data_IF_074452095415
#
_entry.id   IF_074452095415
#
_cell.length_a   1.000
_cell.length_b   1.000
_cell.length_c   1.000
_cell.angle_alpha   90.00
_cell.angle_beta   90.00
_cell.angle_gamma   90.00
#
_symmetry.space_group_name_H-M   'P 1'
#
loop_
_entity.id
_entity.type
_entity.pdbx_description
1 polymer ?
#
# COMPACT_ATOMS: atom_id res chain seq x y z
N UNK A 1 57.92 -37.38 -5.78
CA UNK A 1 57.17 -37.66 -4.76
C UNK A 1 56.93 -36.97 -3.11
N UNK A 2 55.95 -36.59 -2.89
CA UNK A 2 55.25 -35.96 -2.32
C UNK A 2 55.39 -34.02 -2.88
N UNK A 3 53.62 -33.92 -3.49
CA UNK A 3 52.56 -33.78 -2.23
C UNK A 3 52.43 -32.03 -1.72
N UNK A 4 51.43 -32.07 -2.37
CA UNK A 4 50.74 -30.15 -1.95
C UNK A 4 49.94 -29.80 -2.63
N UNK A 5 48.65 -30.49 -2.38
CA UNK A 5 47.36 -30.12 -2.70
C UNK A 5 46.32 -28.55 -2.04
N UNK A 6 46.80 -27.43 -2.65
CA UNK A 6 45.71 -26.64 -2.13
C UNK A 6 44.34 -27.00 -1.59
N UNK A 7 44.90 -26.83 -0.02
CA UNK A 7 43.63 -26.10 0.70
C UNK A 7 42.42 -24.90 0.16
N UNK A 8 41.25 -25.13 0.15
CA UNK A 8 40.65 -23.83 0.02
C UNK A 8 39.58 -24.14 1.18
N UNK A 9 39.92 -23.57 2.21
CA UNK A 9 38.33 -23.91 3.85
C UNK A 9 37.56 -22.40 2.88
N UNK A 10 36.47 -22.70 2.97
CA UNK A 10 35.58 -22.15 2.80
C UNK A 10 34.88 -21.83 3.94
N UNK A 11 35.20 -20.54 4.60
CA UNK A 11 34.85 -19.90 5.97
C UNK A 11 33.17 -19.10 5.32
N UNK A 12 32.35 -20.04 6.28
CA UNK A 12 30.56 -19.29 6.35
C UNK A 12 30.77 -18.69 8.14
N UNK A 13 31.23 -17.05 7.98
CA UNK A 13 30.74 -16.92 9.05
C UNK A 13 29.83 -16.00 8.81
N UNK A 14 28.31 -16.61 9.99
CA UNK A 14 26.90 -15.90 9.99
C UNK A 14 27.51 -14.82 11.36
N UNK A 15 27.44 -13.95 11.23
CA UNK A 15 27.67 -13.14 12.62
C UNK A 15 26.45 -12.06 12.91
N UNK A 16 25.70 -12.65 13.43
CA UNK A 16 24.63 -11.85 14.07
C UNK A 16 24.82 -10.83 15.84
N UNK A 17 25.56 -10.22 15.95
CA UNK A 17 25.37 -9.85 17.00
C UNK A 17 24.36 -8.18 17.14
N UNK A 18 23.95 -8.08 17.86
CA UNK A 18 23.81 -7.11 19.01
C UNK A 18 22.77 -7.71 19.94
N UNK A 19 23.74 -6.99 21.57
CA UNK A 19 22.92 -7.27 22.86
C UNK A 19 22.37 -5.70 22.96
N UNK A 20 21.58 -5.47 23.94
CA UNK A 20 21.29 -4.78 24.86
C UNK A 20 19.69 -4.64 25.13
N UNK A 21 19.42 -4.83 26.65
CA UNK A 21 18.29 -4.82 27.07
C UNK A 21 18.55 -3.40 27.94
N UNK A 22 17.51 -2.53 27.73
CA UNK A 22 17.40 -1.22 28.36
C UNK A 22 16.04 -1.57 29.22
N UNK A 23 16.25 -1.70 30.75
CA UNK A 23 15.36 -1.38 31.53
C UNK A 23 15.03 0.21 31.64
N UNK A 24 14.07 0.38 31.03
CA UNK A 24 13.50 2.02 31.65
C UNK A 24 12.72 1.94 30.62
N UNK A 25 11.41 1.68 29.66
CA UNK A 25 10.26 2.09 29.16
C UNK A 25 9.24 2.83 29.60
N UNK A 26 9.99 4.35 29.46
CA UNK A 26 8.60 4.77 29.38
C UNK A 26 7.97 5.39 28.44
N UNK A 27 6.67 4.67 27.75
CA UNK A 27 5.99 4.83 26.63
C UNK A 27 5.33 6.47 26.83
N UNK A 28 5.73 7.08 26.52
CA UNK A 28 5.28 8.00 25.56
C UNK A 28 4.73 7.86 24.82
N UNK A 29 2.96 8.74 25.08
CA UNK A 29 2.06 8.37 23.80
C UNK A 29 2.45 8.88 22.27
N UNK A 30 2.41 7.57 21.55
CA UNK A 30 2.53 7.58 20.22
C UNK A 30 4.07 7.13 20.02
N UNK A 31 4.94 5.88 20.01
CA UNK A 31 6.18 5.69 19.82
C UNK A 31 5.48 4.47 18.74
N UNK A 32 5.68 4.40 17.28
CA UNK A 32 5.68 3.67 16.44
C UNK A 32 6.85 3.09 15.97
N UNK A 33 7.18 1.65 16.19
CA UNK A 33 7.94 1.01 15.61
C UNK A 33 8.17 1.30 13.79
N UNK A 34 9.23 1.52 13.00
CA UNK A 34 9.18 1.48 11.79
C UNK A 34 9.19 0.14 11.39
N UNK A 35 8.06 0.12 10.31
CA UNK A 35 8.16 -1.69 9.44
C UNK A 35 9.47 -1.80 9.46
N UNK A 36 10.06 -3.22 10.03
CA UNK A 36 10.79 -3.85 9.40
C UNK A 36 10.71 -5.94 9.39
N UNK A 37 10.77 -5.93 8.43
CA UNK A 37 10.51 -7.40 7.95
C UNK A 37 10.98 -8.40 8.84
N UNK A 38 10.66 -8.99 9.32
CA UNK A 38 11.03 -10.59 10.02
C UNK A 38 10.76 -11.45 8.96
N UNK A 39 11.22 -12.56 9.48
CA UNK A 39 11.48 -13.77 9.18
C UNK A 39 11.96 -15.14 9.61
N UNK A 40 11.34 -15.89 10.57
CA UNK A 40 11.80 -17.17 10.99
C UNK A 40 11.47 -18.29 10.81
N UNK A 41 12.61 -19.45 10.20
CA UNK A 41 11.60 -21.30 9.86
C UNK A 41 12.28 -22.08 10.68
N UNK A 42 11.77 -22.97 11.09
CA UNK A 42 11.95 -24.05 11.63
C UNK A 42 11.79 -25.56 11.35
N UNK A 43 12.56 -26.57 11.13
CA UNK A 43 11.77 -28.06 11.48
C UNK A 43 11.77 -28.54 12.80
N UNK A 44 10.97 -29.28 13.40
CA UNK A 44 10.99 -29.79 14.20
C UNK A 44 11.45 -31.19 14.64
N UNK A 45 12.34 -31.65 13.38
CA UNK A 45 13.03 -32.85 13.18
C UNK A 45 14.16 -32.21 12.39
N UNK A 46 15.21 -31.71 12.43
CA UNK A 46 16.54 -32.08 11.90
C UNK A 46 17.02 -33.43 11.43
N UNK A 47 17.04 -33.75 12.25
CA UNK A 47 17.43 -35.13 11.92
C UNK A 47 16.52 -36.56 12.15
N UNK A 48 15.55 -36.86 10.87
CA UNK A 48 14.93 -37.84 10.64
C UNK A 48 15.82 -39.28 10.28
N UNK A 49 15.32 -40.13 11.22
CA UNK A 49 15.59 -41.63 11.04
C UNK A 49 14.29 -42.44 10.68
N UNK A 50 14.47 -43.34 10.16
CA UNK A 50 13.30 -44.41 10.03
C UNK A 50 14.45 -45.93 9.87
N UNK A 51 13.70 -46.88 10.52
CA UNK A 51 14.65 -48.24 10.69
C UNK A 51 13.75 -49.00 9.43
N UNK A 52 14.51 -49.07 8.77
CA UNK A 52 13.94 -50.02 7.82
C UNK A 52 13.53 -51.05 8.03
N UNK A 53 14.26 -52.09 8.99
CA UNK A 53 13.69 -53.50 9.32
C UNK A 53 11.93 -53.34 9.96
N UNK A 54 11.71 -52.31 10.05
CA UNK A 54 10.38 -52.06 10.81
C UNK A 54 9.41 -52.14 9.67
N UNK A 55 9.70 -51.22 8.65
CA UNK A 55 9.03 -50.63 7.03
C UNK A 55 9.11 -51.63 6.70
N UNK A 56 10.07 -53.09 6.58
CA UNK A 56 10.16 -53.97 5.29
C UNK A 56 8.97 -55.36 6.22
N UNK A 57 9.14 -55.41 7.21
CA UNK A 57 8.54 -56.08 8.27
C UNK A 57 6.60 -55.71 8.52
N UNK A 58 6.74 -54.01 7.96
CA UNK A 58 4.92 -54.20 8.36
C UNK A 58 4.32 -54.58 7.56
N UNK A 59 2.65 -54.18 7.57
CA UNK A 59 1.77 -55.51 6.55
C UNK A 59 1.87 -54.93 5.06
N UNK A 60 1.93 -53.69 4.85
CA UNK A 60 1.76 -53.01 3.80
C UNK A 60 3.34 -53.01 3.22
N UNK A 61 4.23 -52.80 3.77
CA UNK A 61 5.50 -52.53 3.45
C UNK A 61 6.12 -50.77 3.34
N UNK A 62 5.10 -49.72 3.90
CA UNK A 62 5.14 -48.77 4.02
C UNK A 62 5.06 -48.09 5.16
N UNK A 63 5.55 -46.31 4.97
CA UNK A 63 5.58 -45.95 6.29
C UNK A 63 5.42 -44.48 6.31
N UNK A 64 4.99 -43.49 6.80
CA UNK A 64 4.32 -42.22 7.22
C UNK A 64 5.36 -41.53 7.97
N UNK A 65 6.26 -40.96 7.61
CA UNK A 65 6.70 -40.07 9.13
C UNK A 65 6.60 -38.02 9.17
N UNK A 66 5.57 -37.86 10.02
CA UNK A 66 4.85 -36.30 9.71
C UNK A 66 6.88 -35.37 9.67
N UNK A 67 6.68 -34.54 9.76
CA UNK A 67 7.11 -33.11 9.50
C UNK A 67 6.69 -31.69 9.97
N UNK A 68 6.92 -30.54 10.48
CA UNK A 68 6.20 -29.66 10.77
C UNK A 68 7.50 -28.47 10.78
N UNK A 69 7.27 -28.16 9.29
CA UNK A 69 7.54 -26.29 8.79
C UNK A 69 6.96 -25.22 9.98
N UNK A 70 7.71 -24.44 10.61
CA UNK A 70 7.44 -23.78 11.17
C UNK A 70 7.40 -22.77 10.74
N UNK A 71 7.25 -21.47 10.26
CA UNK A 71 7.53 -20.39 9.79
C UNK A 71 6.63 -19.11 10.89
N UNK A 72 7.32 -18.05 10.09
CA UNK A 72 6.53 -16.73 11.21
C UNK A 72 7.66 -15.42 10.37
N UNK A 73 6.31 -14.66 10.10
CA UNK A 73 6.81 -13.51 9.12
C UNK A 73 5.87 -12.39 9.39
N UNK A 74 6.20 -10.86 9.76
CA UNK A 74 5.62 -10.02 9.72
C UNK A 74 5.16 -9.46 8.38
N UNK A 75 5.93 -9.62 7.41
CA UNK A 75 5.77 -9.66 6.17
C UNK A 75 4.24 -9.59 5.28
N UNK A 76 3.63 -8.27 5.20
CA UNK A 76 2.28 -8.36 4.76
C UNK A 76 2.09 -8.71 3.74
N UNK A 77 2.86 -9.23 2.59
CA UNK A 77 2.37 -9.62 1.51
C UNK A 77 3.17 -11.48 1.69
N UNK A 78 3.22 -12.00 3.12
CA UNK A 78 3.89 -13.03 3.02
C UNK A 78 4.95 -13.47 3.07
N UNK A 79 5.13 -15.17 2.43
CA UNK A 79 6.19 -15.87 2.45
C UNK A 79 5.99 -17.09 0.83
N UNK A 80 7.34 -17.15 0.18
CA UNK A 80 7.32 -18.67 -0.42
C UNK A 80 8.20 -19.39 0.14
N UNK A 81 7.45 -20.62 0.25
CA UNK A 81 8.28 -22.20 1.05
C UNK A 81 8.27 -22.55 -0.36
N UNK A 82 9.70 -23.37 -0.49
CA UNK A 82 10.35 -24.32 -1.83
C UNK A 82 11.23 -25.44 -1.16
N UNK A 83 11.10 -26.98 -1.74
CA UNK A 83 11.47 -27.98 -0.85
C UNK A 83 11.97 -28.61 -1.69
N UNK A 84 13.93 -29.17 -1.93
CA UNK A 84 14.19 -29.97 -2.87
C UNK A 84 15.29 -30.59 -2.11
N UNK A 85 16.32 -31.45 -2.79
CA UNK A 85 17.27 -32.40 -2.39
C UNK A 85 18.65 -31.56 -2.34
N UNK A 86 19.37 -31.70 -1.53
CA UNK A 86 20.58 -30.52 -1.66
C UNK A 86 21.54 -30.66 -2.72
N UNK A 87 21.18 -31.64 -3.53
CA UNK A 87 21.97 -31.95 -5.43
C UNK A 87 20.72 -31.93 -5.71
N UNK A 88 21.15 -32.71 -7.07
CA UNK A 88 20.20 -33.28 -8.12
C UNK A 88 19.78 -34.28 -8.23
N UNK A 89 20.71 -35.23 -7.29
CA UNK A 89 20.69 -36.60 -6.56
C UNK A 89 19.29 -36.62 -5.95
N UNK A 90 17.86 -37.02 -5.52
CA UNK A 90 17.04 -37.39 -5.56
C UNK A 90 16.38 -38.62 -4.40
N UNK A 91 17.67 -39.68 -4.22
CA UNK A 91 17.35 -41.10 -4.00
C UNK A 91 18.06 -40.50 -2.69
N UNK A 92 17.56 -41.74 -2.15
CA UNK A 92 18.23 -42.30 -0.25
C UNK A 92 19.41 -42.53 -0.98
N UNK A 93 20.62 -42.52 -1.34
CA UNK A 93 21.88 -42.70 -1.37
C UNK A 93 22.38 -43.99 0.04
N UNK A 94 22.82 -45.54 -0.58
CA UNK A 94 23.65 -46.04 0.26
C UNK A 94 25.24 -46.01 0.01
N UNK A 95 25.99 -44.93 1.46
CA UNK A 95 27.14 -44.67 1.27
C UNK A 95 27.68 -45.73 1.47
N UNK A 96 27.61 -46.91 2.02
CA UNK A 96 28.21 -48.20 2.31
C UNK A 96 28.62 -49.35 1.59
N UNK A 97 27.76 -49.12 0.30
CA UNK A 97 27.18 -50.06 -0.65
C UNK A 97 28.35 -49.74 -1.94
N UNK A 98 29.16 -51.07 -2.01
CA UNK A 98 29.54 -51.14 -3.52
C UNK A 98 28.90 -51.54 -4.40
N UNK A 99 27.28 -51.60 -4.61
CA UNK A 99 26.30 -51.49 -6.51
C UNK A 99 25.58 -49.98 -6.43
N UNK A 100 26.23 -49.36 -5.41
CA UNK A 100 25.55 -47.83 -5.75
C UNK A 100 24.03 -48.49 -5.49
N UNK A 101 23.46 -48.88 -4.02
CA UNK A 101 22.34 -48.85 -4.01
C UNK A 101 21.48 -47.94 -3.71
N UNK A 102 20.53 -47.76 -3.91
CA UNK A 102 19.22 -46.40 -3.20
C UNK A 102 18.08 -47.15 -3.01
N UNK A 103 17.16 -45.86 -2.32
CA UNK A 103 15.62 -45.75 -2.63
C UNK A 103 15.36 -44.43 -2.96
N UNK A 104 14.71 -44.91 -4.72
CA UNK A 104 14.52 -43.83 -5.69
C UNK A 104 13.28 -42.88 -4.91
N UNK A 105 13.37 -41.82 -5.50
CA UNK A 105 12.12 -40.84 -5.80
C UNK A 105 10.96 -41.58 -6.29
N UNK A 106 9.63 -41.71 -6.07
CA UNK A 106 8.82 -41.85 -6.97
C UNK A 106 8.46 -41.07 -8.03
N UNK A 107 8.28 -41.89 -9.19
CA UNK A 107 8.56 -41.20 -10.37
C UNK A 107 7.25 -39.89 -10.92
N UNK A 108 5.94 -40.16 -10.07
CA UNK A 108 4.38 -39.72 -10.83
C UNK A 108 4.19 -39.43 -9.16
N UNK A 109 3.32 -38.37 -9.14
CA UNK A 109 2.21 -38.41 -7.98
C UNK A 109 0.87 -39.40 -7.52
N UNK A 110 1.19 -39.91 -6.33
CA UNK A 110 -0.18 -41.00 -5.95
C UNK A 110 -0.10 -41.63 -4.38
N UNK A 111 -0.76 -42.08 -3.66
CA UNK A 111 -1.41 -42.66 -2.42
C UNK A 111 -0.02 -43.39 -1.87
N UNK A 112 0.64 -43.00 -1.12
CA UNK A 112 1.43 -43.92 -0.64
C UNK A 112 1.43 -45.58 -1.03
N UNK A 113 0.03 -46.20 -0.85
CA UNK A 113 -0.28 -47.65 -1.52
C UNK A 113 0.68 -48.30 -2.36
N UNK A 114 0.71 -47.01 -3.76
CA UNK A 114 0.93 -47.21 -5.15
C UNK A 114 2.60 -46.89 -5.14
N UNK A 115 3.36 -47.26 -4.19
CA UNK A 115 4.64 -46.70 -4.44
C UNK A 115 5.11 -48.15 -4.65
N UNK A 116 6.07 -47.72 -5.88
CA UNK A 116 6.77 -48.89 -6.07
C UNK A 116 8.12 -49.59 -5.04
N UNK A 117 8.17 -50.56 -5.17
CA UNK A 117 9.43 -51.21 -3.96
C UNK A 117 10.60 -50.02 -4.20
N UNK A 118 11.21 -49.73 -2.95
CA UNK A 118 12.75 -49.38 -2.61
C UNK A 118 12.10 -47.84 -3.22
N UNK A 119 10.77 -46.97 -3.34
CA UNK A 119 11.18 -45.57 -2.99
C UNK A 119 10.53 -44.80 -2.17
N UNK A 120 10.89 -44.00 -2.05
CA UNK A 120 9.90 -42.58 -1.39
C UNK A 120 9.95 -41.29 -1.90
N UNK A 121 8.72 -40.36 -1.35
CA UNK A 121 8.27 -39.31 -1.92
C UNK A 121 7.74 -38.30 -0.51
N UNK A 122 7.26 -37.19 -0.86
CA UNK A 122 6.70 -36.01 -0.12
C UNK A 122 5.16 -35.74 0.07
N UNK A 123 4.55 -35.59 1.00
CA UNK A 123 3.51 -34.43 0.95
C UNK A 123 3.40 -33.67 1.44
N UNK A 124 2.31 -32.39 0.95
CA UNK A 124 2.41 -31.28 1.91
C UNK A 124 0.81 -30.68 1.96
N UNK A 125 0.74 -30.22 3.48
CA UNK A 125 -0.46 -29.51 3.93
C UNK A 125 -1.48 -30.97 3.86
N UNK A 126 -2.77 -30.32 3.23
CA UNK A 126 -4.20 -31.44 2.98
C UNK A 126 -3.91 -32.19 2.27
N UNK A 127 -2.74 -32.75 1.25
CA UNK A 127 -2.88 -33.10 0.32
C UNK A 127 -2.78 -35.04 0.43
N UNK A 128 -3.73 -35.46 -0.14
CA UNK A 128 -3.62 -37.14 -0.18
C UNK A 128 -2.63 -37.53 -0.79
N UNK A 129 -2.13 -37.63 -2.02
CA UNK A 129 -1.29 -37.75 -2.86
C UNK A 129 0.23 -37.27 -2.50
N UNK A 130 1.28 -38.18 -2.40
CA UNK A 130 2.64 -38.15 -2.65
C UNK A 130 3.43 -37.42 -3.58
N UNK A 131 4.26 -36.70 -3.83
CA UNK A 131 4.85 -36.23 -4.93
C UNK A 131 6.12 -36.45 -5.21
N UNK A 132 6.85 -36.70 -6.32
CA UNK A 132 8.42 -36.94 -6.67
C UNK A 132 9.27 -35.96 -5.45
N UNK A 133 10.02 -36.68 -4.86
CA UNK A 133 11.69 -35.26 -4.47
C UNK A 133 12.45 -34.95 -5.12
N UNK A 134 11.98 -33.57 -5.31
CA UNK A 134 12.47 -32.32 -6.12
C UNK A 134 13.52 -32.35 -6.29
N UNK A 135 14.47 -32.11 -7.40
CA UNK A 135 15.75 -31.86 -7.31
C UNK A 135 16.10 -30.62 -7.01
N UNK A 136 17.42 -29.89 -6.58
CA UNK A 136 17.75 -28.83 -6.63
C UNK A 136 17.64 -27.93 -7.99
N UNK A 137 18.06 -28.54 -9.30
CA UNK A 137 17.78 -27.88 -10.21
C UNK A 137 16.52 -27.65 -10.44
N UNK A 138 15.37 -28.36 -10.17
CA UNK A 138 13.92 -28.01 -10.50
C UNK A 138 13.20 -27.94 -8.59
N UNK A 139 13.21 -26.71 -7.93
CA UNK A 139 12.63 -27.24 -6.86
C UNK A 139 11.51 -26.87 -7.06
N UNK A 140 10.68 -27.96 -6.28
CA UNK A 140 9.17 -27.43 -5.98
C UNK A 140 8.38 -26.39 -4.94
N UNK A 141 8.18 -25.60 -5.56
CA UNK A 141 6.95 -24.73 -4.86
C UNK A 141 5.92 -25.28 -3.59
N UNK A 142 5.84 -25.25 -2.91
CA UNK A 142 5.05 -26.13 -1.40
C UNK A 142 4.07 -25.36 -0.56
N UNK A 143 4.54 -24.23 -0.95
CA UNK A 143 3.79 -23.29 -0.16
C UNK A 143 3.73 -21.93 -0.24
N UNK A 144 2.47 -20.82 -0.70
CA UNK A 144 2.64 -19.41 -0.90
C UNK A 144 1.26 -18.84 -0.31
N UNK A 145 2.11 -17.94 1.26
CA UNK A 145 1.11 -17.40 1.67
C UNK A 145 0.75 -15.67 1.07
N UNK A 146 -0.02 -15.01 1.27
CA UNK A 146 -0.91 -13.70 0.63
C UNK A 146 -0.55 -12.83 1.76
N UNK A 147 -0.27 -12.87 3.06
CA UNK A 147 -0.25 -12.21 4.22
C UNK A 147 0.75 -12.76 4.91
N UNK A 148 1.29 -11.59 6.25
CA UNK A 148 1.55 -11.97 7.18
C UNK A 148 1.34 -13.81 8.29
N UNK A 149 2.20 -13.87 8.93
CA UNK A 149 1.66 -15.02 9.82
C UNK A 149 1.42 -13.91 11.34
N UNK A 150 0.43 -14.60 11.77
CA UNK A 150 -0.61 -14.23 13.08
C UNK A 150 0.72 -15.37 13.91
N UNK A 151 1.71 -14.85 14.06
CA UNK A 151 2.54 -15.62 15.10
C UNK A 151 3.35 -16.96 14.16
N UNK A 152 3.74 -18.10 15.34
CA UNK A 152 4.30 -19.35 14.75
C UNK A 152 2.97 -20.05 13.78
N UNK A 153 3.14 -20.39 12.40
CA UNK A 153 2.43 -21.12 11.84
C UNK A 153 3.23 -22.69 11.76
N UNK A 154 2.52 -23.75 11.26
CA UNK A 154 2.81 -24.64 11.51
C UNK A 154 2.15 -25.56 10.61
N UNK A 155 3.35 -25.83 9.18
CA UNK A 155 2.89 -26.47 8.03
C UNK A 155 3.09 -27.91 7.92
N UNK A 156 2.08 -29.05 8.11
CA UNK A 156 2.60 -30.98 8.04
C UNK A 156 3.05 -30.60 6.51
N UNK A 157 4.12 -31.50 6.56
CA UNK A 157 4.83 -32.22 5.53
C UNK A 157 4.87 -33.61 6.38
N UNK A 158 4.59 -34.53 4.88
CA UNK A 158 4.83 -35.68 5.61
C UNK A 158 6.08 -36.61 4.48
N UNK A 159 6.99 -37.41 4.73
CA UNK A 159 7.76 -38.59 4.17
C UNK A 159 6.99 -39.75 4.46
N UNK A 160 6.51 -40.57 3.01
CA UNK A 160 6.17 -41.98 2.59
C UNK A 160 7.09 -42.50 1.62
N UNK A 161 7.33 -43.86 2.59
CA UNK A 161 8.57 -44.95 1.84
C UNK A 161 7.60 -45.88 1.84
N UNK A 162 7.98 -46.95 0.98
CA UNK A 162 7.47 -48.38 0.45
C UNK A 162 9.22 -48.90 -0.02
N UNK A 163 9.51 -49.67 1.07
CA UNK A 163 10.75 -50.59 1.19
C UNK A 163 10.01 -52.42 0.81
N UNK A 164 11.41 -53.15 0.61
CA UNK A 164 11.46 -54.33 0.06
C UNK A 164 12.53 -55.08 0.90
N UNK A 165 12.44 -56.45 0.48
CA UNK A 165 13.14 -57.35 1.51
C UNK A 165 14.66 -57.42 0.43
N UNK A 166 14.33 -56.93 -0.61
CA UNK A 166 15.83 -56.87 -1.86
C UNK A 166 16.91 -55.70 -1.49
N UNK A 167 16.39 -54.90 -0.47
CA UNK A 167 17.18 -53.78 -0.24
C UNK A 167 18.59 -54.17 0.51
N UNK A 168 19.60 -54.07 0.13
CA UNK A 168 20.72 -54.04 0.52
C UNK A 168 21.02 -53.56 1.99
N UNK A 169 21.11 -54.17 3.30
CA UNK A 169 22.10 -53.43 4.16
C UNK A 169 22.86 -52.54 3.90
N UNK A 170 22.67 -50.99 4.91
CA UNK A 170 23.13 -49.98 4.83
C UNK A 170 22.69 -48.69 5.42
N UNK A 171 23.62 -47.89 5.36
CA UNK A 171 22.95 -46.36 5.99
C UNK A 171 22.57 -45.60 4.68
N UNK A 172 20.99 -45.72 4.34
CA UNK A 172 20.70 -44.40 3.50
C UNK A 172 20.35 -43.00 4.13
N UNK A 173 20.84 -41.97 3.07
CA UNK A 173 20.95 -40.75 3.10
C UNK A 173 20.56 -39.66 1.73
N UNK A 174 19.97 -38.77 2.86
CA UNK A 174 19.87 -37.83 1.36
C UNK A 174 19.77 -36.00 2.35
N UNK A 175 19.78 -34.81 2.19
CA UNK A 175 19.39 -33.71 2.75
C UNK A 175 18.05 -33.15 1.98
N UNK A 176 17.23 -33.21 2.58
CA UNK A 176 15.93 -32.07 2.16
C UNK A 176 16.22 -30.83 2.70
N UNK A 177 16.41 -29.68 1.78
CA UNK A 177 16.55 -28.49 1.69
C UNK A 177 14.78 -27.77 1.55
N UNK A 178 14.56 -26.78 2.66
CA UNK A 178 13.65 -26.02 2.21
C UNK A 178 13.92 -24.39 2.30
N UNK A 179 13.22 -23.59 1.55
CA UNK A 179 13.72 -22.36 1.40
C UNK A 179 12.81 -21.18 1.73
N UNK A 180 12.82 -20.62 2.30
CA UNK A 180 11.84 -19.72 3.08
C UNK A 180 12.05 -18.37 2.47
N UNK A 181 11.27 -17.18 1.82
CA UNK A 181 11.02 -16.31 0.91
C UNK A 181 10.39 -15.44 1.10
N UNK A 182 10.68 -14.25 1.93
CA UNK A 182 9.52 -13.19 2.24
C UNK A 182 9.13 -12.98 0.75
N UNK A 183 7.45 -12.68 0.46
CA UNK A 183 7.20 -11.89 -0.81
C UNK A 183 7.69 -10.90 -1.02
N UNK A 184 8.19 -10.29 -2.41
CA UNK A 184 8.06 -9.14 -2.51
C UNK A 184 6.79 -8.00 -2.00
N UNK A 185 7.51 -6.95 -1.34
CA UNK A 185 6.61 -5.99 -0.73
C UNK A 185 7.19 -4.42 -1.30
N UNK A 186 6.17 -3.87 -1.73
CA UNK A 186 6.47 -2.14 -2.16
C UNK A 186 5.93 -1.53 -0.75
N UNK A 187 6.67 -1.11 0.12
CA UNK A 187 6.70 -0.02 1.34
C UNK A 187 6.22 1.09 0.86
N UNK A 188 5.54 1.96 1.79
CA UNK A 188 4.80 2.80 1.58
C UNK A 188 4.76 3.79 2.44
N UNK A 189 4.81 5.12 2.16
CA UNK A 189 4.86 5.97 2.87
C UNK A 189 3.27 7.01 2.74
N UNK A 190 2.43 6.88 4.38
CA UNK A 190 1.43 7.72 4.41
C UNK A 190 1.26 8.35 5.33
N UNK A 191 0.70 9.68 4.85
CA UNK A 191 0.75 10.62 6.00
C UNK A 191 -0.06 10.13 6.89
N UNK A 192 -0.39 10.64 7.89
CA UNK A 192 -1.45 10.98 8.91
C UNK A 192 -2.70 11.21 8.50
N UNK A 193 -4.13 11.25 9.50
CA UNK A 193 -5.23 12.12 8.85
C UNK A 193 -5.30 13.27 8.47
N UNK A 194 -6.43 13.90 7.87
CA UNK A 194 -6.09 15.32 7.50
C UNK A 194 -6.23 16.34 8.64
N UNK A 195 -6.66 15.76 9.70
CA UNK A 195 -7.21 16.73 10.86
C UNK A 195 -5.82 16.57 11.47
N UNK A 196 -5.34 15.76 12.08
CA UNK A 196 -3.74 15.18 12.79
C UNK A 196 -2.57 16.19 12.48
N UNK A 197 -2.88 15.61 10.75
CA UNK A 197 -1.96 16.41 10.56
C UNK A 197 -1.76 18.05 10.39
N UNK A 198 -3.04 18.57 9.96
CA UNK A 198 -3.17 19.80 10.39
C UNK A 198 -2.94 20.66 12.06
N UNK A 199 -3.30 19.66 12.84
CA UNK A 199 -3.23 19.96 14.58
C UNK A 199 -1.61 19.66 14.60
N UNK A 200 -1.00 18.73 13.60
CA UNK A 200 0.70 18.88 13.89
C UNK A 200 1.03 19.93 13.26
N UNK A 201 0.72 20.47 12.42
CA UNK A 201 1.24 21.72 11.21
C UNK A 201 1.09 22.98 12.12
N UNK A 202 -0.63 22.94 12.30
CA UNK A 202 -0.18 24.48 13.20
C UNK A 202 0.17 24.42 14.85
N UNK A 203 1.02 22.97 15.15
CA UNK A 203 1.41 23.09 16.50
C UNK A 203 3.27 23.82 15.72
N UNK A 204 3.33 24.27 15.16
CA UNK A 204 5.21 24.42 14.84
C UNK A 204 4.76 25.97 15.43
N UNK A 205 3.65 26.70 15.07
CA UNK A 205 3.50 27.93 15.45
C UNK A 205 3.22 28.99 13.91
N UNK A 206 4.35 29.95 13.76
CA UNK A 206 3.73 30.95 12.54
C UNK A 206 5.17 30.45 11.52
N UNK A 207 4.42 30.44 9.56
CA UNK A 207 4.77 30.13 8.88
C UNK A 207 4.40 30.34 7.75
N UNK A 208 4.70 30.76 6.95
CA UNK A 208 4.13 31.37 5.36
C UNK A 208 4.24 29.77 4.02
N UNK A 209 5.25 28.83 4.34
CA UNK A 209 5.75 28.19 3.01
C UNK A 209 5.54 26.64 3.72
N UNK A 210 5.24 25.97 2.95
CA UNK A 210 5.11 24.61 3.11
C UNK A 210 5.66 23.51 1.74
N UNK A 211 7.05 23.07 2.21
CA UNK A 211 7.70 21.93 1.34
C UNK A 211 8.30 20.88 1.90
N UNK A 212 8.41 20.02 0.17
CA UNK A 212 9.07 18.60 0.98
C UNK A 212 11.01 18.74 1.24
N UNK A 213 11.74 18.55 2.34
CA UNK A 213 12.89 18.14 2.05
C UNK A 213 13.37 17.22 1.43
N UNK A 214 14.69 17.35 0.54
CA UNK A 214 15.28 16.34 0.08
C UNK A 214 16.42 15.46 1.21
N UNK A 215 16.47 16.49 2.11
CA UNK A 215 17.64 15.61 3.45
C UNK A 215 16.38 15.42 4.67
N UNK A 216 16.72 14.51 5.34
CA UNK A 216 16.12 14.80 6.84
C UNK A 216 16.52 15.91 7.80
N UNK A 217 15.81 16.32 9.14
CA UNK A 217 16.01 17.02 9.45
C UNK A 217 17.55 17.34 10.59
N UNK A 218 18.01 18.22 10.24
CA UNK A 218 19.45 18.13 11.23
C UNK A 218 19.45 17.76 12.72
N UNK A 219 18.24 18.72 13.53
CA UNK A 219 18.13 17.92 14.67
C UNK A 219 16.36 17.25 15.17
N UNK A 220 16.62 16.71 15.34
CA UNK A 220 15.04 15.53 15.62
C UNK A 220 14.61 16.28 16.77
N UNK A 221 14.95 16.90 17.62
CA UNK A 221 14.69 17.45 19.07
C UNK A 221 13.09 18.33 18.89
N UNK A 222 13.40 19.33 17.64
CA UNK A 222 12.11 19.37 17.29
C UNK A 222 10.99 19.07 16.23
N UNK A 223 11.42 18.02 15.65
CA UNK A 223 10.62 17.14 14.36
C UNK A 223 9.68 16.51 14.76
N UNK A 224 8.12 16.89 14.54
CA UNK A 224 6.83 15.93 14.66
C UNK A 224 7.05 14.48 13.63
N UNK A 225 6.83 13.48 14.01
CA UNK A 225 6.43 12.08 13.20
C UNK A 225 4.59 12.93 12.82
N UNK A 226 4.54 12.91 11.38
CA UNK A 226 3.51 12.97 10.54
C UNK A 226 3.19 11.31 9.96
N UNK A 227 3.43 10.03 9.92
CA UNK A 227 3.30 9.20 9.51
C UNK A 227 1.69 8.78 10.17
N UNK A 228 1.09 7.56 9.37
CA UNK A 228 -0.02 6.95 9.30
C UNK A 228 0.14 5.53 10.03
N UNK A 229 -0.35 4.73 10.89
CA UNK A 229 -0.08 3.87 11.20
C UNK A 229 0.28 2.54 10.57
N UNK A 230 -0.61 2.67 9.34
CA UNK A 230 -0.16 1.81 8.12
C UNK A 230 0.81 2.37 7.79
N UNK A 231 1.41 3.33 7.80
CA UNK A 231 2.97 3.62 6.57
C UNK A 231 3.86 2.97 7.36
N UNK A 232 4.96 2.44 6.09
CA UNK A 232 5.61 1.63 6.34
C UNK A 232 7.42 2.82 6.65
N UNK A 233 7.41 3.86 6.39
CA UNK A 233 8.47 4.66 6.29
C UNK A 233 7.84 6.11 7.71
N UNK A 234 8.34 6.43 8.39
CA UNK A 234 8.59 7.86 9.06
C UNK A 234 8.73 8.94 8.27
N UNK A 235 7.91 9.56 8.83
CA UNK A 235 7.64 11.09 8.20
C UNK A 235 7.99 12.02 9.14
N UNK A 236 8.93 12.60 8.78
CA UNK A 236 9.51 14.08 10.04
C UNK A 236 8.40 15.04 9.24
N UNK A 237 7.93 16.27 9.97
CA UNK A 237 8.05 17.28 9.79
C UNK A 237 8.44 18.50 11.12
N UNK A 238 8.81 19.45 10.39
CA UNK A 238 9.52 20.72 11.62
C UNK A 238 9.83 22.15 10.59
N UNK A 239 9.66 23.03 11.42
CA UNK A 239 9.92 24.33 10.70
C UNK A 239 11.29 24.77 11.62
N UNK A 240 12.14 25.31 9.51
CA UNK A 240 12.70 26.44 9.76
C UNK A 240 11.97 27.59 9.76
N UNK A 241 12.44 28.19 11.19
CA UNK A 241 12.13 29.94 11.22
C UNK A 241 13.14 31.09 10.14
N UNK A 242 14.03 30.81 9.80
CA UNK A 242 15.44 31.65 9.03
C UNK A 242 14.35 31.43 7.59
N UNK A 243 13.89 30.35 6.94
CA UNK A 243 13.09 30.85 5.92
C UNK A 243 11.00 30.82 5.92
N UNK A 244 11.20 30.50 7.34
CA UNK A 244 9.94 30.53 7.49
C UNK A 244 8.72 28.97 6.85
N UNK A 245 9.64 28.47 7.03
CA UNK A 245 9.16 26.99 6.24
C UNK A 245 8.87 25.98 7.28
N UNK A 246 7.56 25.52 7.04
CA UNK A 246 7.29 23.71 7.31
C UNK A 246 7.85 22.72 6.30
N UNK A 247 8.48 22.12 6.69
CA UNK A 247 9.23 21.13 5.79
C UNK A 247 8.86 19.84 6.25
N UNK A 248 8.44 18.67 5.38
CA UNK A 248 8.24 17.51 5.56
C UNK A 248 9.41 16.64 4.97
N UNK A 249 9.89 15.73 5.23
CA UNK A 249 10.53 14.47 5.35
C UNK A 249 10.28 13.15 5.03
N UNK A 250 10.50 12.07 4.27
CA UNK A 250 9.80 11.15 4.16
C UNK A 250 10.94 10.32 3.16
N UNK A 251 11.89 8.99 2.97
CA UNK A 251 12.99 8.60 2.44
C UNK A 251 12.11 8.26 0.78
N UNK A 252 10.75 7.71 0.75
CA UNK A 252 10.51 7.62 -0.79
C UNK A 252 10.43 8.85 -1.52
N UNK A 253 10.20 9.35 -2.64
CA UNK A 253 9.45 10.27 -3.44
C UNK A 253 8.46 10.77 -3.40
N UNK A 254 7.85 9.76 -2.83
CA UNK A 254 6.15 9.91 -3.19
C UNK A 254 5.40 9.48 -1.90
N UNK A 255 4.52 10.31 -1.31
CA UNK A 255 4.18 10.12 -0.21
C UNK A 255 2.66 9.98 -0.16
N UNK A 256 1.88 9.03 -0.18
CA UNK A 256 0.12 9.00 0.70
C UNK A 256 -0.42 9.59 1.25
N UNK A 257 -1.29 10.25 0.54
CA UNK A 257 -2.30 10.87 1.88
C UNK A 257 -2.79 10.10 2.50
N UNK A 258 -3.26 9.78 3.11
CA UNK A 258 -4.86 9.23 4.06
C UNK A 258 -6.05 9.33 3.69
N UNK A 259 -6.67 8.07 3.50
CA UNK A 259 -8.24 8.26 3.08
C UNK A 259 -9.16 9.27 3.38
N UNK A 260 -9.06 9.51 4.61
CA UNK A 260 -9.61 10.69 5.10
C UNK A 260 -8.37 12.03 5.35
N UNK A 261 -8.28 13.32 4.24
CA UNK A 261 -7.22 14.36 3.88
C UNK A 261 -7.97 15.75 4.40
N UNK A 262 -9.65 14.92 5.17
CA UNK A 262 -10.34 16.14 5.08
C UNK A 262 -9.06 17.55 6.25
N UNK A 263 -9.78 18.61 5.38
CA UNK A 263 -9.02 19.81 6.55
C UNK A 263 -7.59 19.61 6.69
N UNK A 264 -6.64 19.15 5.94
CA UNK A 264 -5.29 19.04 6.06
C UNK A 264 -4.44 20.24 5.89
N UNK A 265 -5.60 21.63 5.31
CA UNK A 265 -4.61 22.60 4.97
C UNK A 265 -5.60 23.67 5.70
N UNK A 266 -6.88 23.04 6.33
CA UNK A 266 -8.00 24.09 6.72
C UNK A 266 -7.29 25.50 7.58
N UNK A 267 -7.35 26.27 7.33
CA UNK A 267 -7.45 27.98 8.14
C UNK A 267 -5.85 28.10 8.12
N UNK A 268 -5.17 27.43 6.95
CA UNK A 268 -3.91 27.65 7.11
C UNK A 268 -3.79 29.36 6.26
N UNK A 269 -4.23 30.19 6.99
CA UNK A 269 -4.22 31.66 6.62
C UNK A 269 -2.97 32.81 6.15
N UNK A 270 -1.73 32.09 6.73
CA UNK A 270 -0.82 32.58 6.55
C UNK A 270 0.06 32.20 5.22
N UNK A 271 -0.13 31.07 4.27
CA UNK A 271 0.46 30.35 3.22
C UNK A 271 0.35 31.54 2.30
N UNK A 272 1.98 31.34 1.98
CA UNK A 272 2.09 32.34 0.33
C UNK A 272 2.68 31.28 -0.39
N UNK A 273 2.83 30.09 -0.36
CA UNK A 273 3.61 29.41 -1.44
C UNK A 273 3.37 27.63 -0.30
N UNK A 274 2.60 27.60 -0.97
CA UNK A 274 2.32 25.05 -0.61
C UNK A 274 3.32 24.56 -2.03
N UNK A 275 3.54 23.64 -1.78
CA UNK A 275 4.39 22.93 -2.45
C UNK A 275 3.89 21.30 -2.49
N UNK A 276 3.45 20.76 -3.01
CA UNK A 276 2.46 19.76 -3.16
C UNK A 276 2.83 18.28 -4.01
N UNK A 277 3.95 18.02 -5.00
CA UNK A 277 4.07 17.45 -6.04
C UNK A 277 4.29 16.26 -6.15
N UNK A 278 4.77 15.73 -4.58
CA UNK A 278 5.01 14.14 -4.24
C UNK A 278 3.95 13.84 -3.38
N UNK A 279 2.62 14.30 -3.43
CA UNK A 279 1.53 13.80 -2.94
C UNK A 279 0.89 12.93 -3.68
N UNK A 280 0.62 11.64 -3.55
CA UNK A 280 -0.13 11.15 -4.07
C UNK A 280 -1.53 10.58 -3.38
N UNK A 281 -2.39 11.13 -3.68
CA UNK A 281 -3.67 11.19 -3.51
C UNK A 281 -4.82 10.08 -4.25
N UNK A 282 -4.42 8.86 -4.69
CA UNK A 282 -5.31 7.92 -5.34
C UNK A 282 -5.86 6.90 -4.69
N UNK A 283 -5.67 7.10 -3.01
CA UNK A 283 -5.99 6.44 -2.28
C UNK A 283 -7.10 7.63 -1.04
N UNK A 284 -7.80 8.51 -1.15
CA UNK A 284 -8.32 9.47 -0.70
C UNK A 284 -9.68 9.42 -1.19
N UNK A 285 -10.48 9.11 -0.42
CA UNK A 285 -11.85 9.06 -0.03
C UNK A 285 -12.66 10.87 0.02
N UNK A 286 -12.21 11.81 1.20
CA UNK A 286 -12.85 12.55 1.72
C UNK A 286 -11.73 13.71 1.69
N UNK A 287 -12.03 14.96 0.90
CA UNK A 287 -10.55 16.20 0.55
C UNK A 287 -12.06 16.87 1.13
N UNK A 288 -13.02 17.15 2.57
CA UNK A 288 -13.91 18.16 3.00
C UNK A 288 -12.68 19.43 3.38
N UNK A 289 -12.84 20.26 3.77
CA UNK A 289 -12.53 21.74 3.88
C UNK A 289 -10.58 21.24 3.60
N UNK A 290 -10.44 20.63 2.77
CA UNK A 290 -9.09 20.38 2.39
C UNK A 290 -7.85 21.88 2.71
N UNK A 291 -8.31 22.75 1.43
CA UNK A 291 -7.43 23.96 1.39
C UNK A 291 -8.93 25.27 1.66
N UNK A 292 -9.88 25.16 2.53
CA UNK A 292 -10.44 26.01 3.09
C UNK A 292 -10.01 27.02 3.94
N UNK A 293 -10.14 28.12 4.02
CA UNK A 293 -9.60 29.19 4.46
C UNK A 293 -8.27 29.60 4.05
N UNK A 294 -7.42 29.07 2.90
CA UNK A 294 -6.37 29.69 2.83
C UNK A 294 -6.22 31.22 2.22
N UNK A 295 -6.39 32.14 3.00
CA UNK A 295 -6.89 33.63 2.17
C UNK A 295 -5.98 34.30 1.87
N UNK A 296 -4.39 33.55 1.85
CA UNK A 296 -3.10 34.52 1.00
C UNK A 296 -2.93 33.55 0.04
N UNK A 297 -3.03 32.58 -0.05
CA UNK A 297 -2.88 31.91 -1.17
C UNK A 297 -3.22 32.00 -2.82
N UNK A 298 -2.45 32.75 -3.47
CA UNK A 298 -2.77 33.38 -4.72
C UNK A 298 -2.80 32.51 -6.03
N UNK A 299 -1.68 30.83 -5.71
CA UNK A 299 -1.41 30.35 -6.77
C UNK A 299 -1.74 28.87 -6.23
N UNK A 300 -1.98 27.75 -7.17
CA UNK A 300 -2.47 26.75 -5.90
C UNK A 300 -1.66 25.36 -7.36
N UNK A 301 -1.34 24.29 -7.35
CA UNK A 301 -0.76 23.40 -8.43
C UNK A 301 -1.37 21.73 -7.80
N UNK A 302 -2.65 21.50 -8.45
CA UNK A 302 -2.75 20.12 -8.36
C UNK A 302 -3.08 19.24 -9.61
N UNK A 303 -2.14 19.58 -9.89
CA UNK A 303 -1.89 18.49 -11.63
C UNK A 303 -1.23 17.06 -11.16
N UNK A 304 -1.23 16.64 -10.06
CA UNK A 304 -0.46 15.93 -9.44
C UNK A 304 -1.59 14.94 -8.75
N UNK A 305 -3.05 15.57 -8.68
CA UNK A 305 -4.04 15.07 -7.92
C UNK A 305 -5.12 13.96 -8.65
N UNK A 306 -5.14 12.45 -8.23
CA UNK A 306 -5.91 11.88 -8.49
C UNK A 306 -7.73 11.91 -7.28
N UNK A 307 -8.36 12.42 -8.05
CA UNK A 307 -9.77 12.45 -7.25
C UNK A 307 -11.14 11.26 -7.35
N UNK A 308 -10.29 9.87 -8.60
CA UNK A 308 -11.18 8.96 -8.90
C UNK A 308 -11.85 8.32 -7.51
N UNK A 309 -11.22 8.51 -6.47
CA UNK A 309 -11.99 7.61 -5.42
C UNK A 309 -12.63 8.88 -4.37
N UNK A 310 -12.64 9.58 -4.38
CA UNK A 310 -13.47 11.29 -3.38
C UNK A 310 -14.90 11.37 -3.52
N UNK A 311 -15.16 10.67 -2.70
CA UNK A 311 -16.61 10.77 -2.41
C UNK A 311 -17.23 12.03 -1.67
N UNK A 312 -16.74 12.67 -0.82
CA UNK A 312 -16.99 14.21 -0.36
C UNK A 312 -15.69 15.21 -0.68
N UNK A 313 -16.45 16.73 -1.30
CA UNK A 313 -15.61 18.06 -1.76
C UNK A 313 -16.28 18.83 -0.91
N UNK A 314 -16.95 18.70 -0.15
CA UNK A 314 -17.37 20.12 0.21
C UNK A 314 -16.43 21.24 0.82
N UNK A 315 -16.73 22.67 0.62
CA UNK A 315 -15.66 23.35 0.96
C UNK A 315 -13.80 22.98 0.81
N UNK A 316 -14.20 22.58 -0.14
CA UNK A 316 -12.63 22.34 -0.55
C UNK A 316 -11.85 23.62 -1.23
N UNK A 317 -12.51 24.45 -1.38
CA UNK A 317 -11.53 25.57 -1.72
C UNK A 317 -12.41 26.74 -1.30
N UNK A 318 -13.40 26.59 -0.04
CA UNK A 318 -14.26 27.80 0.48
C UNK A 318 -13.00 28.30 0.97
N UNK A 319 -13.66 30.46 0.51
CA UNK A 319 -12.47 31.49 1.02
C UNK A 319 -11.05 31.53 1.17
N UNK A 320 -11.25 30.65 -0.26
CA UNK A 320 -9.55 31.02 -0.91
C UNK A 320 -9.54 32.33 -1.81
N UNK A 321 -9.74 33.67 -0.77
CA UNK A 321 -10.50 35.45 -1.07
C UNK A 321 -8.91 34.95 -2.44
N UNK A 322 -7.44 35.17 -2.14
CA UNK A 322 -6.49 35.32 -2.87
C UNK A 322 -6.50 34.97 -4.00
N UNK A 323 -6.95 33.73 -4.61
CA UNK A 323 -6.34 32.83 -5.33
C UNK A 323 -7.30 33.33 -6.86
N UNK A 324 -6.68 33.11 -7.81
CA UNK A 324 -6.58 34.15 -9.08
C UNK A 324 -6.78 33.04 -10.54
N UNK A 325 -6.12 31.96 -10.27
CA UNK A 325 -6.95 30.59 -10.95
C UNK A 325 -6.95 29.55 -10.29
N UNK A 326 -7.24 28.70 -10.91
CA UNK A 326 -7.68 27.16 -10.43
C UNK A 326 -7.14 26.27 -11.50
N UNK A 327 -6.84 25.32 -11.25
CA UNK A 327 -6.46 23.90 -12.97
C UNK A 327 -7.10 22.78 -12.23
N UNK A 328 -8.23 22.39 -12.53
CA UNK A 328 -9.20 20.96 -11.99
C UNK A 328 -9.01 20.41 -13.27
N UNK A 329 -8.49 20.27 -14.22
CA UNK A 329 -7.81 19.32 -15.34
C UNK A 329 -7.97 17.83 -14.36
N UNK A 330 -6.65 17.47 -13.92
CA UNK A 330 -6.94 16.48 -13.36
C UNK A 330 -8.15 15.58 -12.43
N UNK A 331 -9.14 16.81 -11.75
CA UNK A 331 -10.35 15.63 -11.27
C UNK A 331 -11.28 15.11 -12.18
N UNK A 332 -12.01 13.87 -11.17
CA UNK A 332 -12.43 13.06 -11.42
C UNK A 332 -13.58 13.04 -10.57
N UNK A 333 -15.11 13.76 -10.46
CA UNK A 333 -15.62 13.94 -9.76
C UNK A 333 -17.00 12.69 -9.87
N UNK A 334 -16.72 11.49 -10.72
CA UNK A 334 -17.82 10.98 -10.67
C UNK A 334 -18.22 10.01 -10.06
N UNK A 335 -17.96 10.21 -8.45
CA UNK A 335 -17.94 9.60 -7.74
C UNK A 335 -18.17 10.24 -6.12
N UNK A 336 -18.41 11.48 -6.57
CA UNK A 336 -18.66 12.74 -5.62
C UNK A 336 -20.04 12.49 -5.66
N UNK A 337 -20.81 12.88 -3.70
CA UNK A 337 -22.00 13.03 -3.44
C UNK A 337 -22.09 14.69 -2.96
N UNK A 338 -21.27 15.01 -2.38
CA UNK A 338 -21.20 16.33 -2.28
C UNK A 338 -20.27 16.86 -2.42
N UNK A 339 -20.63 18.10 -3.13
CA UNK A 339 -19.75 19.76 -3.22
C UNK A 339 -20.54 20.93 -2.94
N UNK A 340 -20.90 21.07 -2.18
CA UNK A 340 -22.04 22.38 -1.73
C UNK A 340 -20.60 23.11 -0.73
N UNK A 341 -20.71 24.24 -0.76
CA UNK A 341 -19.62 25.40 -0.74
C UNK A 341 -18.52 25.65 -1.25
N UNK A 342 -17.88 24.35 -2.56
CA UNK A 342 -16.38 23.88 -2.92
C UNK A 342 -15.83 24.97 -3.55
N UNK A 343 -16.50 26.44 -4.01
CA UNK A 343 -16.05 27.07 -4.62
C UNK A 343 -16.16 28.45 -4.24
N UNK A 344 -17.46 28.12 -2.69
CA UNK A 344 -17.70 29.60 -2.42
C UNK A 344 -16.37 30.71 -1.66
N UNK A 345 -16.68 31.68 -1.72
CA UNK A 345 -16.25 33.09 -1.59
C UNK A 345 -14.54 32.97 -2.14
N UNK A 346 -14.68 32.08 -3.29
CA UNK A 346 -13.23 32.56 -3.95
C UNK A 346 -13.24 33.89 -4.97
N UNK A 347 -13.38 34.75 -4.26
CA UNK A 347 -13.58 36.50 -5.04
C UNK A 347 -12.42 37.11 -6.33
N UNK A 348 -10.84 36.30 -6.05
CA UNK A 348 -10.65 36.81 -7.50
C UNK A 348 -10.14 35.61 -8.24
N UNK A 349 -11.18 34.96 -8.14
CA UNK A 349 -11.17 34.10 -9.60
C UNK A 349 -11.77 34.38 -10.69
N UNK A 350 -11.15 34.30 -12.03
CA UNK A 350 -12.04 35.06 -12.68
C UNK A 350 -12.57 34.53 -13.81
N UNK A 351 -12.06 33.09 -13.92
CA UNK A 351 -12.42 32.02 -14.75
C UNK A 351 -12.37 30.68 -13.73
N UNK A 352 -13.19 29.45 -14.19
CA UNK A 352 -13.35 28.48 -13.66
C UNK A 352 -13.81 27.50 -14.81
N UNK A 353 -12.81 26.57 -15.00
CA UNK A 353 -13.01 25.68 -15.75
C UNK A 353 -13.21 24.17 -15.46
N UNK A 354 -14.59 24.02 -15.63
CA UNK A 354 -15.05 22.43 -14.60
C UNK A 354 -15.67 21.67 -16.28
N UNK A 355 -14.92 21.72 -17.06
CA UNK A 355 -15.18 20.66 -18.36
C UNK A 355 -15.24 19.24 -18.41
N UNK A 356 -14.43 18.77 -17.45
CA UNK A 356 -14.59 17.49 -16.85
C UNK A 356 -15.04 17.22 -15.71
N UNK A 357 -16.16 17.69 -14.75
CA UNK A 357 -16.85 17.14 -13.98
C UNK A 357 -17.81 16.94 -14.31
N UNK A 358 -18.37 15.45 -13.37
CA UNK A 358 -19.74 14.67 -13.95
C UNK A 358 -20.50 14.57 -12.21
N UNK A 359 -21.16 15.38 -12.64
CA UNK A 359 -22.33 15.52 -11.61
C UNK A 359 -23.51 14.88 -11.01
N UNK A 360 -23.75 13.37 -11.81
CA UNK A 360 -24.68 12.75 -11.97
C UNK A 360 -24.47 11.92 -10.96
N UNK A 361 -23.93 11.95 -9.56
CA UNK A 361 -23.68 11.14 -8.35
C UNK A 361 -24.23 12.50 -7.46
N UNK A 362 -23.97 13.69 -7.45
CA UNK A 362 -24.16 15.23 -6.69
C UNK A 362 -25.56 15.08 -6.53
N UNK A 363 -25.46 14.81 -5.05
CA UNK A 363 -26.99 15.26 -4.04
C UNK A 363 -27.11 16.77 -3.51
N UNK A 364 -25.90 17.52 -2.90
CA UNK A 364 -25.71 18.57 -2.34
C UNK A 364 -24.58 19.33 -3.53
N UNK A 365 -25.18 20.43 -4.19
CA UNK A 365 -24.59 21.92 -4.52
C UNK A 365 -24.93 23.20 -4.25
N UNK A 366 -25.20 23.19 -2.10
CA UNK A 366 -25.63 24.32 -2.08
C UNK A 366 -24.66 25.29 -1.97
N UNK A 367 -24.78 26.78 -2.08
CA UNK A 367 -23.68 27.57 -2.06
C UNK A 367 -22.52 27.38 -3.44
N UNK A 368 -22.64 26.16 -3.72
CA UNK A 368 -21.03 25.75 -4.94
C UNK A 368 -20.60 27.05 -5.29
N UNK A 369 -21.60 27.87 -6.33
CA UNK A 369 -20.81 28.85 -6.97
C UNK A 369 -21.40 30.13 -5.94
N UNK A 370 -21.27 30.40 -5.10
CA UNK A 370 -21.84 31.87 -4.37
C UNK A 370 -20.48 32.25 -3.78
N UNK A 371 -19.85 33.00 -5.22
CA UNK A 371 -18.28 33.58 -5.40
C UNK A 371 -18.97 34.66 -6.21
N UNK A 372 -18.09 35.93 -6.22
CA UNK A 372 -18.55 37.15 -7.21
C UNK A 372 -17.46 37.31 -7.96
N UNK A 373 -16.36 36.95 -8.20
CA UNK A 373 -14.42 36.47 -8.68
C UNK A 373 -15.11 36.39 -10.65
N UNK A 374 -15.75 35.47 -10.26
CA UNK A 374 -15.63 35.21 -11.86
C UNK A 374 -17.09 35.00 -12.87
N UNK A 375 -16.36 35.72 -14.13
CA UNK A 375 -17.11 36.33 -15.37
C UNK A 375 -18.16 34.91 -16.04
N UNK A 376 -16.87 34.13 -15.97
CA UNK A 376 -17.21 33.06 -16.58
C UNK A 376 -17.01 31.60 -15.99
N UNK A 377 -18.24 30.54 -16.22
CA UNK A 377 -17.92 29.18 -15.74
C UNK A 377 -17.76 28.13 -16.91
N UNK A 378 -16.85 27.75 -17.27
CA UNK A 378 -16.99 26.58 -18.22
C UNK A 378 -16.85 25.13 -18.14
N UNK A 379 -18.14 24.32 -18.50
CA UNK A 379 -18.40 23.09 -18.95
C UNK A 379 -18.68 22.56 -20.94
N UNK A 380 -18.71 21.00 -20.38
CA UNK A 380 -18.79 20.56 -21.76
C UNK A 380 -19.89 20.24 -21.93
N UNK A 381 -20.74 20.24 -21.13
CA UNK A 381 -22.26 19.31 -21.02
C UNK A 381 -23.40 20.16 -19.79
N UNK A 382 -24.23 20.15 -19.88
CA UNK A 382 -25.43 20.40 -18.93
C UNK A 382 -25.20 19.93 -17.46
N UNK A 383 -25.15 20.45 -16.18
CA UNK A 383 -24.49 19.28 -15.04
C UNK A 383 -26.21 18.68 -15.01
N UNK A 384 -25.80 17.36 -14.94
CA UNK A 384 -27.13 16.65 -14.19
C UNK A 384 -27.64 16.68 -13.02
N UNK A 385 -28.57 17.15 -12.58
CA UNK A 385 -29.18 17.55 -11.65
C UNK A 385 -30.74 16.42 -10.90
N UNK A 386 -30.52 15.53 -11.47
CA UNK A 386 -31.19 14.57 -11.43
C UNK A 386 -31.18 13.56 -9.82
N UNK A 387 -30.34 13.87 -9.22
CA UNK A 387 -29.85 13.06 -7.84
C UNK A 387 -30.16 14.56 -6.38
N UNK A 388 -30.01 15.61 -7.32
CA UNK A 388 -29.78 16.80 -6.35
C UNK A 388 -30.89 17.32 -5.40
N UNK A 389 -30.83 17.28 -4.55
CA UNK A 389 -32.03 17.12 -3.30
C UNK A 389 -31.77 18.83 -2.66
N UNK A 390 -30.16 18.92 -2.57
CA UNK A 390 -29.57 20.26 -2.13
C UNK A 390 -29.47 21.36 -3.33
N UNK A 391 -29.50 22.89 -3.40
CA UNK A 391 -29.37 23.52 -4.28
C UNK A 391 -29.54 24.80 -4.10
N UNK A 392 -29.78 24.93 -2.64
CA UNK A 392 -29.96 26.37 -2.07
C UNK A 392 -28.52 27.46 -2.49
N UNK A 393 -29.23 28.75 -2.50
CA UNK A 393 -28.16 29.58 -2.66
C UNK A 393 -26.94 29.21 -3.60
N UNK A 394 -27.04 28.35 -4.64
CA UNK A 394 -25.71 27.97 -5.21
C UNK A 394 -25.08 29.34 -5.78
N UNK A 395 -25.64 30.72 -6.38
CA UNK A 395 -25.33 31.51 -6.81
C UNK A 395 -25.48 32.75 -6.26
N UNK A 396 -25.98 32.88 -5.02
CA UNK A 396 -26.06 33.86 -4.41
C UNK A 396 -25.11 35.30 -4.44
N UNK A 397 -23.80 35.09 -4.33
CA UNK A 397 -23.15 36.02 -4.58
C UNK A 397 -22.98 36.39 -5.80
N UNK A 398 -22.99 35.59 -6.93
CA UNK A 398 -22.72 35.39 -8.56
C UNK A 398 -23.22 36.89 -9.31
N UNK A 399 -23.03 37.88 -8.49
CA UNK A 399 -23.00 39.23 -9.54
C UNK A 399 -22.75 39.45 -10.98
N UNK A 400 -21.80 39.30 -10.95
CA UNK A 400 -20.64 39.11 -12.14
C UNK A 400 -20.50 37.81 -13.69
N UNK A 401 -21.11 37.16 -13.04
CA UNK A 401 -21.04 35.45 -13.70
C UNK A 401 -22.27 35.70 -15.12
N UNK A 402 -22.02 35.39 -16.27
CA UNK A 402 -23.10 35.04 -17.22
C UNK A 402 -22.54 34.24 -18.10
N UNK A 403 -23.80 33.86 -18.55
CA UNK A 403 -23.77 32.56 -19.41
C UNK A 403 -22.87 33.32 -20.60
N UNK A 404 -22.88 31.85 -21.56
CA UNK A 404 -22.20 31.69 -23.28
C UNK A 404 -22.30 32.94 -23.97
N UNK A 405 -23.95 33.21 -24.03
CA UNK A 405 -24.96 34.32 -24.08
C UNK A 405 -25.10 35.35 -23.85
N UNK A 406 -24.44 35.61 -22.74
CA UNK A 406 -24.79 36.71 -21.61
C UNK A 406 -26.21 36.70 -21.10
N UNK A 407 -26.46 35.89 -20.87
CA UNK A 407 -27.71 34.83 -19.64
C UNK A 407 -27.02 35.79 -18.05
N UNK A 408 -28.35 36.09 -18.08
CA UNK A 408 -27.92 36.18 -16.21
C UNK A 408 -29.44 36.62 -15.00
N UNK A 409 -29.69 36.34 -14.16
CA UNK A 409 -30.68 37.02 -13.41
C UNK A 409 -30.31 38.31 -12.50
N UNK A 410 -31.04 39.21 -12.36
CA UNK A 410 -30.84 40.25 -11.46
C UNK A 410 -30.44 40.70 -10.28
N UNK A 411 -30.99 39.13 -9.34
CA UNK A 411 -30.96 38.79 -8.46
C UNK A 411 -30.91 37.40 -8.59
N UNK A 412 -29.11 36.82 -8.63
CA UNK A 412 -28.83 35.64 -8.91
C UNK A 412 -29.21 34.51 -7.76
N UNK A 413 -29.33 35.01 -6.42
CA UNK A 413 -30.06 34.30 -5.08
C UNK A 413 -31.57 33.46 -5.53
N UNK A 414 -32.18 34.10 -6.47
CA UNK A 414 -33.09 33.12 -6.96
C UNK A 414 -32.88 32.12 -8.36
N UNK A 415 -31.93 32.32 -8.50
CA UNK A 415 -31.26 31.28 -9.28
C UNK A 415 -31.73 29.92 -9.15
N UNK A 416 -32.25 28.73 -9.55
CA UNK A 416 -32.68 28.07 -9.51
C UNK A 416 -31.81 26.72 -9.73
N UNK A 417 -32.36 24.94 -9.40
CA UNK A 417 -31.00 24.06 -10.33
C UNK A 417 -31.28 23.98 -11.95
N UNK A 418 -32.48 24.68 -12.55
CA UNK A 418 -32.61 24.96 -14.00
C UNK A 418 -31.55 25.41 -14.89
N UNK A 419 -30.67 26.54 -13.78
CA UNK A 419 -29.93 27.71 -14.31
C UNK A 419 -28.09 26.43 -14.37
N UNK A 420 -28.29 25.65 -13.86
CA UNK A 420 -26.84 24.40 -14.19
C UNK A 420 -26.79 23.88 -15.32
N UNK A 421 -26.90 25.10 -16.46
CA UNK A 421 -26.81 24.32 -18.09
C UNK A 421 -25.81 25.33 -18.92
N UNK A 422 -25.74 24.79 -20.29
CA UNK A 422 -24.69 25.78 -20.82
C UNK A 422 -26.10 26.49 -21.46
N UNK A 423 -25.97 27.87 -21.71
CA UNK A 423 -25.93 29.21 -22.06
C UNK A 423 -26.09 29.16 -23.63
N UNK A 424 -27.43 28.86 -24.52
CA UNK A 424 -27.32 28.40 -26.36
C UNK A 424 -28.54 29.09 -26.30
N UNK A 425 -29.36 29.38 -27.50
CA UNK A 425 -30.20 29.98 -28.30
C UNK A 425 -31.41 29.43 -27.93
N UNK A 426 -32.56 30.11 -27.42
CA UNK A 426 -33.62 29.47 -26.86
C UNK A 426 -33.58 28.78 -25.34
N UNK A 427 -32.53 28.77 -24.02
CA UNK A 427 -32.00 28.15 -22.79
C UNK A 427 -31.29 28.68 -22.17
N UNK A 428 -31.82 29.49 -21.26
CA UNK A 428 -30.97 30.28 -20.30
C UNK A 428 -30.23 29.27 -19.30
N UNK A 429 -28.92 29.56 -19.00
CA UNK A 429 -28.08 28.93 -18.07
C UNK A 429 -27.08 29.94 -17.68
N UNK A 430 -26.46 29.68 -16.65
CA UNK A 430 -25.18 30.21 -16.21
C UNK A 430 -23.19 29.81 -16.78
N UNK A 431 -23.98 28.87 -17.52
CA UNK A 431 -22.14 27.95 -18.02
C UNK A 431 -22.20 28.23 -19.77
N UNK A 432 -20.91 28.73 -19.60
CA UNK A 432 -20.26 28.59 -21.06
C UNK A 432 -20.23 27.45 -21.76
N UNK A 433 -20.27 27.27 -22.78
CA UNK A 433 -19.85 25.82 -23.57
C UNK A 433 -18.46 26.30 -23.65
N UNK A 434 -17.32 24.80 -23.57
CA UNK A 434 -16.17 25.14 -23.71
C UNK A 434 -15.93 25.03 -25.07
N UNK A 435 -14.45 26.15 -25.80
CA UNK A 435 -14.43 26.20 -27.36
C UNK A 435 -14.06 25.11 -27.93
#
# INVERSE_FOLDING_TARGET
MGGGWFNRELKILVLFLTLISFSNLIFGNNTFALFMPTLSASVDQANLQVNGNQVINSTDKTTEIPLNLTVNTNNKTGYTATLNSETDETALVNNDSTTNAKINSISSAGPLGDFSNNTWGYKFGASTSYAPIPALSTPAQILQTAGKTNGNESNQLSIGMKLSDNLESGRYTNKLVFSIITNNYNRIAIMTEGPDFNTKLKSLGAFEHFKKSSTPPATTANAKNIEDEDSDYEIKLWLDPTDKTAYYYAEPEKVYLNTDSSKMFYDMRNFTILNLPNFDTSKVTNMQYMFSDMTKLTTLDLSNFDTSKVTDMKYMFNEMYSLTSLNLSSFNTSNVTDMSCMFAHMFRLTSLNLSNFNTSNVTNMGWVFAFNGSEKIYVNNDFNTSKLTNFSNMFKESKKLRGGNGSYLADPSTADKTWLRVDRPGVHGYFTRKP
#
